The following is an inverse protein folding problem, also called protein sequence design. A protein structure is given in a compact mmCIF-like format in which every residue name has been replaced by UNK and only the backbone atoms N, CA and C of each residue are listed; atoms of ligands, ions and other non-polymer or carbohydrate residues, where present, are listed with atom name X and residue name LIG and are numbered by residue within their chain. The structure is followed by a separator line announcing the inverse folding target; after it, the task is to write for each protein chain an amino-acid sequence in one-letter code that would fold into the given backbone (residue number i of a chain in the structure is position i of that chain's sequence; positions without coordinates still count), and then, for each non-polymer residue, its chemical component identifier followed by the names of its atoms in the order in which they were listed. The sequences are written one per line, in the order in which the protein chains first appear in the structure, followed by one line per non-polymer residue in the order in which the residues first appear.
data_IF_614880510158
#
_entry.id   IF_614880510158
#
_cell.length_a   1.000
_cell.length_b   1.000
_cell.length_c   1.000
_cell.angle_alpha   90.00
_cell.angle_beta   90.00
_cell.angle_gamma   90.00
#
_symmetry.space_group_name_H-M   'P 1'
#
loop_
_entity.id
_entity.type
_entity.pdbx_description
1 polymer ?
#
# COMPACT_ATOMS: atom_id res chain seq x y z
N UNK A 1 14.80 7.84 8.41
CA UNK A 1 15.77 7.14 7.59
C UNK A 1 15.33 6.61 6.25
N UNK A 2 15.79 6.85 5.10
CA UNK A 2 15.23 6.65 3.83
C UNK A 2 16.00 4.88 3.74
N UNK A 3 15.59 4.04 2.61
CA UNK A 3 16.26 3.20 2.23
C UNK A 3 17.16 2.85 1.41
N UNK A 4 17.23 4.15 0.95
CA UNK A 4 18.90 4.98 0.21
C UNK A 4 19.92 4.54 1.03
N UNK A 5 19.96 5.39 2.13
CA UNK A 5 20.85 5.95 3.48
C UNK A 5 20.94 4.56 3.73
N UNK A 6 20.28 3.59 4.19
CA UNK A 6 20.52 2.26 4.92
C UNK A 6 21.26 1.42 4.10
N UNK A 7 21.10 1.35 2.64
CA UNK A 7 21.67 0.46 1.94
C UNK A 7 23.22 1.49 1.66
N UNK A 8 23.26 2.23 1.37
CA UNK A 8 24.50 3.11 1.47
C UNK A 8 24.70 3.22 -0.48
N UNK A 9 23.01 3.13 -0.87
CA UNK A 9 22.85 4.11 -2.03
C UNK A 9 22.51 5.35 -2.31
N UNK A 10 22.80 5.57 -3.78
CA UNK A 10 21.79 6.92 -4.04
C UNK A 10 20.69 7.19 -4.54
N UNK A 11 19.86 7.48 -4.20
CA UNK A 11 18.18 7.03 -4.99
C UNK A 11 17.86 6.97 -6.34
N UNK A 12 19.32 7.15 -7.21
CA UNK A 12 19.20 6.76 -8.22
C UNK A 12 19.67 5.46 -8.23
N UNK A 13 20.47 4.59 -7.61
CA UNK A 13 20.70 3.79 -7.79
C UNK A 13 19.77 2.40 -7.05
N UNK A 14 18.98 2.82 -6.40
CA UNK A 14 18.07 2.69 -5.67
C UNK A 14 16.81 2.26 -6.63
N UNK A 15 16.25 3.29 -7.30
CA UNK A 15 15.10 2.81 -8.27
C UNK A 15 15.77 2.62 -9.70
N UNK A 16 17.13 2.65 -9.89
CA UNK A 16 17.49 1.86 -10.98
C UNK A 16 17.45 0.10 -10.88
N UNK A 17 18.14 -0.07 -9.86
CA UNK A 17 17.83 -1.52 -9.10
C UNK A 17 16.48 -2.23 -8.95
N UNK A 18 15.48 -1.51 -8.33
CA UNK A 18 14.37 -2.03 -8.22
C UNK A 18 13.34 -2.18 -9.44
N UNK A 19 13.74 -0.90 -10.63
CA UNK A 19 13.33 -0.98 -11.79
C UNK A 19 13.91 -2.54 -12.36
N UNK A 20 14.70 -2.93 -12.49
CA UNK A 20 15.61 -3.73 -12.93
C UNK A 20 15.45 -5.16 -12.72
N UNK A 21 15.17 -5.43 -11.78
CA UNK A 21 15.19 -6.51 -10.76
C UNK A 21 13.23 -6.62 -10.68
N UNK A 22 12.55 -5.98 -10.72
CA UNK A 22 11.34 -5.90 -10.45
C UNK A 22 9.84 -5.06 -11.22
N UNK A 23 10.76 -4.14 -12.08
CA UNK A 23 9.96 -3.57 -13.11
C UNK A 23 9.39 -2.89 -12.39
N UNK A 24 9.58 -1.70 -11.08
CA UNK A 24 8.63 -1.17 -10.48
C UNK A 24 9.69 -0.42 -9.44
N UNK A 25 9.27 0.75 -9.50
CA UNK A 25 9.46 1.99 -8.11
C UNK A 25 9.90 1.28 -6.76
N UNK A 26 10.69 1.88 -6.05
CA UNK A 26 10.65 1.86 -4.96
C UNK A 26 9.34 1.91 -3.99
N UNK A 27 8.88 3.06 -4.45
CA UNK A 27 7.50 3.79 -3.72
C UNK A 27 6.58 2.96 -4.17
N UNK A 28 6.25 2.58 -5.29
CA UNK A 28 5.29 1.36 -5.77
C UNK A 28 5.28 0.09 -5.31
N UNK A 29 6.11 -0.47 -4.60
CA UNK A 29 6.53 -1.54 -4.26
C UNK A 29 6.22 -1.24 -2.72
N UNK A 30 6.62 -0.01 -1.90
CA UNK A 30 6.12 -0.21 -1.23
C UNK A 30 4.62 0.31 -0.87
N UNK A 31 4.15 1.11 -1.67
CA UNK A 31 2.59 1.10 -1.81
C UNK A 31 2.17 -0.42 -1.93
N UNK A 32 2.71 -1.63 -2.49
CA UNK A 32 1.88 -2.80 -2.80
C UNK A 32 2.24 -3.89 -1.49
N UNK A 33 3.08 -3.65 -1.04
CA UNK A 33 3.20 -4.23 0.45
C UNK A 33 2.16 -3.71 1.70
N UNK A 34 2.47 -2.15 1.59
CA UNK A 34 1.15 -1.71 2.52
C UNK A 34 0.01 -1.96 2.06
N UNK A 35 -0.69 -2.00 0.84
CA UNK A 35 -1.79 -2.32 0.26
C UNK A 35 -2.17 -3.88 0.65
N UNK A 36 -1.46 -4.89 0.59
CA UNK A 36 -1.27 -6.40 0.94
C UNK A 36 -1.35 -6.22 2.35
N UNK A 37 -0.40 -5.72 3.36
CA UNK A 37 -0.67 -5.58 4.86
C UNK A 37 -2.10 -5.21 5.68
N UNK A 38 -2.48 -4.50 4.32
CA UNK A 38 -4.19 -3.57 4.96
C UNK A 38 -5.47 -4.67 4.86
N UNK A 39 -4.84 -5.24 3.45
CA UNK A 39 -6.16 -6.36 3.28
C UNK A 39 -6.28 -7.54 4.15
N UNK A 40 -5.02 -7.90 4.73
CA UNK A 40 -4.85 -8.84 5.58
C UNK A 40 -5.39 -8.78 6.90
N UNK A 41 -5.58 -7.37 7.37
CA UNK A 41 -6.23 -6.61 8.87
C UNK A 41 -7.46 -6.94 7.78
N UNK A 42 -8.18 -6.64 6.93
CA UNK A 42 -9.56 -6.29 6.51
C UNK A 42 -10.04 -8.06 6.48
N UNK A 43 -9.68 -8.38 5.98
CA UNK A 43 -9.62 -10.19 6.26
C UNK A 43 -10.12 -10.70 7.54
N UNK A 44 -9.14 -10.42 8.72
CA UNK A 44 -9.20 -11.14 9.98
C UNK A 44 -10.00 -10.17 10.43
N UNK A 45 -10.91 -9.42 10.55
CA UNK A 45 -11.34 -8.22 10.96
C UNK A 45 -11.54 -7.67 12.19
N UNK A 46 -10.15 -7.52 12.00
CA UNK A 46 -9.46 -6.89 13.49
C UNK A 46 -9.14 -4.97 13.29
N UNK A 47 -10.72 -4.45 12.94
CA UNK A 47 -10.47 -3.04 12.65
C UNK A 47 -11.89 -2.79 12.79
N UNK A 48 -11.94 -1.31 13.59
CA UNK A 48 -12.84 -0.46 14.01
C UNK A 48 -13.98 0.19 12.62
N UNK A 49 -13.35 0.47 11.94
CA UNK A 49 -13.94 1.01 10.25
C UNK A 49 -12.97 1.14 9.13
N UNK A 50 -13.31 1.42 8.39
CA UNK A 50 -12.16 1.86 7.01
C UNK A 50 -11.69 2.77 7.18
N UNK A 51 -12.20 3.87 8.13
CA UNK A 51 -11.80 5.11 8.45
C UNK A 51 -10.21 4.84 9.07
N UNK A 52 -10.20 4.23 10.21
CA UNK A 52 -9.24 3.53 11.12
C UNK A 52 -8.00 2.92 10.71
N UNK A 53 -8.66 2.00 9.73
CA UNK A 53 -7.69 1.26 8.44
C UNK A 53 -6.81 2.21 7.62
N UNK A 54 -7.42 2.96 7.29
CA UNK A 54 -6.59 3.69 6.10
C UNK A 54 -6.02 4.98 6.33
N UNK A 55 -6.21 5.17 8.04
CA UNK A 55 -5.45 6.29 8.69
C UNK A 55 -4.31 5.14 9.34
N UNK A 56 -4.15 4.44 10.09
CA UNK A 56 -3.65 3.28 10.58
C UNK A 56 -2.34 2.74 8.93
N UNK A 57 -2.55 2.53 7.90
CA UNK A 57 -2.32 1.95 6.57
C UNK A 57 -1.42 3.56 5.85
N UNK A 58 -1.85 5.33 6.61
CA UNK A 58 -1.25 6.09 5.68
C UNK A 58 -1.59 6.72 4.88
N UNK A 59 -3.21 7.00 5.20
CA UNK A 59 -3.88 6.92 3.60
C UNK A 59 -4.40 8.31 4.54
N UNK A 60 -4.37 9.13 3.23
CA UNK A 60 -4.69 10.92 4.05
C UNK A 60 -5.85 11.25 4.07
N UNK A 61 -6.80 10.48 3.31
CA UNK A 61 -8.26 10.41 3.63
C UNK A 61 -8.66 9.82 2.48
N UNK A 62 -10.33 9.81 2.99
CA UNK A 62 -10.98 8.24 2.40
C UNK A 62 -10.98 8.49 1.07
N UNK A 63 -10.85 9.88 -0.18
CA UNK A 63 -10.70 9.82 -1.37
C UNK A 63 -9.40 8.94 -2.04
N UNK A 64 -8.47 9.53 -1.16
CA UNK A 64 -6.60 8.93 -1.23
C UNK A 64 -6.65 7.14 -1.10
N UNK A 65 -6.89 6.82 0.11
CA UNK A 65 -7.89 5.37 0.32
C UNK A 65 -8.70 4.72 -0.84
N UNK A 66 -10.19 5.04 -1.12
CA UNK A 66 -10.19 4.56 -2.19
C UNK A 66 -9.99 4.33 -3.74
N UNK A 67 -8.90 5.76 -4.24
CA UNK A 67 -8.57 5.60 -5.07
C UNK A 67 -6.97 4.31 -5.17
N UNK A 68 -6.48 4.51 -4.13
CA UNK A 68 -5.45 3.40 -4.41
C UNK A 68 -6.26 2.05 -4.00
N UNK A 69 -7.45 1.78 -3.37
CA UNK A 69 -7.91 0.63 -3.12
C UNK A 69 -8.65 0.01 -4.41
N UNK A 70 -9.18 0.64 -5.48
CA UNK A 70 -9.34 0.48 -6.90
C UNK A 70 -8.48 0.05 -7.50
N UNK A 71 -7.18 1.24 -7.41
CA UNK A 71 -6.13 1.17 -8.12
C UNK A 71 -5.63 -0.78 -8.14
N UNK A 72 -5.54 -1.50 -6.69
CA UNK A 72 -4.77 -2.64 -6.36
C UNK A 72 -5.68 -3.61 -6.32
N UNK A 73 -6.97 -3.13 -5.98
CA UNK A 73 -8.08 -4.36 -5.73
C UNK A 73 -9.12 -4.58 -6.75
N UNK A 74 -8.86 -3.54 -7.42
CA UNK A 74 -10.29 -3.33 -8.95
C UNK A 74 -11.27 -2.91 -8.36
N UNK A 75 -11.80 -3.39 -7.28
CA UNK A 75 -13.04 -2.93 -6.90
C UNK A 75 -13.42 -1.73 -5.51
N UNK A 76 -14.37 -1.30 -4.78
CA UNK A 76 -14.36 -0.53 -3.84
C UNK A 76 -14.47 -1.53 -2.07
N UNK A 77 -13.60 -0.73 -1.69
CA UNK A 77 -13.67 -1.88 -0.09
C UNK A 77 -15.23 -1.76 0.21
N UNK A 78 -16.33 -1.42 0.39
CA UNK A 78 -17.53 -1.79 0.53
C UNK A 78 -18.41 -2.56 -0.30
N UNK A 79 -17.41 -2.97 -1.13
CA UNK A 79 -18.22 -4.32 -2.19
C UNK A 79 -17.41 -5.49 -1.56
N UNK A 80 -16.31 -5.74 -0.95
CA UNK A 80 -15.45 -6.54 0.42
C UNK A 80 -16.78 -7.37 1.08
N UNK A 81 -17.15 -6.57 1.49
CA UNK A 81 -18.68 -6.57 2.87
C UNK A 81 -19.68 -6.91 2.51
N UNK A 82 -20.15 -7.38 1.11
CA UNK A 82 -20.82 -8.36 0.76
C UNK A 82 -20.59 -9.87 0.44
N UNK A 83 -19.54 -10.60 1.04
CA UNK A 83 -18.95 -11.67 0.83
C UNK A 83 -19.13 -12.33 2.05
N UNK A 84 -20.72 -12.57 2.52
CA UNK A 84 -20.97 -13.50 3.86
C UNK A 84 -22.55 -13.98 3.06
#
# INVERSE_FOLDING_TARGET
MDLAEKLSFSERHLRRTFDRELGLSPKEMLGIVRFQSMLQELYCGTYSSFTDIAMKYGYYDQSHFIKNFKRYYGMLPKQLSKTD
#
